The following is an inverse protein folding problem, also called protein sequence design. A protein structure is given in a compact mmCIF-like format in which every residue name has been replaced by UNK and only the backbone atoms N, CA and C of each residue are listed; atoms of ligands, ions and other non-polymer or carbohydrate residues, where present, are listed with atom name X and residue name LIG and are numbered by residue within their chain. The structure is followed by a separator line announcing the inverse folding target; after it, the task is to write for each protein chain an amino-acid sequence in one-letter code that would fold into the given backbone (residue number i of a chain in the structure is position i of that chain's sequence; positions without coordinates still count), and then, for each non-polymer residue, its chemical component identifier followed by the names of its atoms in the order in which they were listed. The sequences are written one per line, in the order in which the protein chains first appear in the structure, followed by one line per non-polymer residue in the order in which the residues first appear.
data_IF_815218243212
#
_entry.id   IF_815218243212
#
_cell.length_a   1.000
_cell.length_b   1.000
_cell.length_c   1.000
_cell.angle_alpha   90.00
_cell.angle_beta   90.00
_cell.angle_gamma   90.00
#
_symmetry.space_group_name_H-M   'P 1'
#
loop_
_entity.id
_entity.type
_entity.pdbx_description
1 polymer ?
#
# COMPACT_ATOMS: atom_id res chain seq x y z
N UNK A 1 -40.11 29.74 1.69
CA UNK A 1 -38.90 29.27 0.83
C UNK A 1 -37.88 29.07 1.92
N UNK A 2 -37.66 27.83 2.64
CA UNK A 2 -36.42 27.23 2.95
C UNK A 2 -36.19 25.79 2.23
N UNK A 3 -35.15 25.66 1.40
CA UNK A 3 -34.31 24.78 0.98
C UNK A 3 -33.49 23.95 1.71
N UNK A 4 -34.08 22.18 1.84
CA UNK A 4 -33.61 21.57 2.54
C UNK A 4 -33.21 19.94 1.41
N UNK A 5 -32.71 20.78 0.48
CA UNK A 5 -32.55 19.45 -0.88
C UNK A 5 -30.72 19.90 -1.12
N UNK A 6 -30.04 19.85 -0.37
CA UNK A 6 -28.33 20.19 -0.98
C UNK A 6 -27.64 19.17 0.03
N UNK A 7 -27.89 18.50 0.81
CA UNK A 7 -27.27 17.99 1.94
C UNK A 7 -27.33 16.42 1.88
N UNK A 8 -28.27 15.96 0.87
CA UNK A 8 -28.39 14.53 0.87
C UNK A 8 -27.75 13.86 -0.23
N UNK A 9 -27.41 14.56 -1.07
CA UNK A 9 -27.12 14.26 -2.59
C UNK A 9 -25.90 14.03 -2.57
N UNK A 10 -24.92 14.40 -2.01
CA UNK A 10 -23.27 14.78 -1.61
C UNK A 10 -22.88 13.36 -0.90
N UNK A 11 -23.52 12.56 -0.28
CA UNK A 11 -23.32 11.15 0.38
C UNK A 11 -23.17 10.37 -0.29
N UNK A 12 -24.07 9.74 -1.64
CA UNK A 12 -24.02 9.05 -2.24
C UNK A 12 -22.83 8.44 -3.34
N UNK A 13 -22.43 9.75 -3.88
CA UNK A 13 -21.28 9.35 -4.88
C UNK A 13 -20.04 9.08 -4.85
N UNK A 14 -19.75 9.56 -3.13
CA UNK A 14 -18.13 9.37 -2.80
C UNK A 14 -17.81 7.85 -2.15
N UNK A 15 -18.50 7.30 -2.12
CA UNK A 15 -18.13 5.35 -1.42
C UNK A 15 -17.34 4.59 -2.88
N UNK A 16 -17.69 4.78 -3.86
CA UNK A 16 -17.71 4.42 -5.10
C UNK A 16 -16.40 4.66 -5.69
N UNK A 17 -16.24 6.10 -5.96
CA UNK A 17 -14.99 6.55 -6.42
C UNK A 17 -13.62 6.30 -5.60
N UNK A 18 -14.47 6.45 -4.14
CA UNK A 18 -13.27 6.31 -2.91
C UNK A 18 -12.63 4.67 -3.19
N UNK A 19 -13.34 3.43 -3.25
CA UNK A 19 -13.05 2.22 -3.38
C UNK A 19 -11.97 2.05 -4.98
N UNK A 20 -12.51 2.58 -5.36
CA UNK A 20 -11.39 2.43 -6.73
C UNK A 20 -10.30 3.13 -6.14
N UNK A 21 -9.59 4.21 -5.42
CA UNK A 21 -8.65 4.21 -5.32
C UNK A 21 -7.46 2.94 -4.53
N UNK A 22 -8.13 2.65 -3.38
CA UNK A 22 -7.40 1.42 -3.08
C UNK A 22 -7.42 0.03 -4.45
N UNK A 23 -8.23 0.01 -5.59
CA UNK A 23 -8.26 -0.66 -6.79
C UNK A 23 -6.29 -0.20 -7.24
N UNK A 24 -7.09 1.13 -7.62
CA UNK A 24 -5.49 1.89 -8.38
C UNK A 24 -4.44 1.22 -8.05
N UNK A 25 -4.64 1.59 -6.52
CA UNK A 25 -2.96 1.59 -5.67
C UNK A 25 -2.48 -0.06 -5.87
N UNK A 26 -3.44 -0.64 -5.44
CA UNK A 26 -3.23 -2.17 -5.88
C UNK A 26 -2.57 -2.59 -6.90
N UNK A 27 -3.19 -1.74 -8.17
CA UNK A 27 -2.74 -2.19 -9.35
C UNK A 27 -1.79 -1.43 -10.04
N UNK A 28 -1.65 -0.27 -9.37
CA UNK A 28 0.04 0.57 -9.73
C UNK A 28 0.69 -0.19 -9.29
N UNK A 29 0.95 -0.48 -7.18
CA UNK A 29 1.70 -0.54 -7.00
C UNK A 29 2.10 -2.30 -7.29
N UNK A 30 1.16 -3.33 -7.28
CA UNK A 30 1.27 -4.58 -8.05
C UNK A 30 1.76 -4.40 -9.59
N UNK A 31 2.06 -3.67 -10.49
CA UNK A 31 2.79 -3.31 -11.41
C UNK A 31 4.08 -3.07 -11.24
N UNK A 32 4.43 -2.42 -9.98
CA UNK A 32 5.96 -1.46 -9.31
C UNK A 32 6.57 -2.76 -9.35
N UNK A 33 6.10 -3.49 -8.32
CA UNK A 33 6.72 -4.77 -7.63
C UNK A 33 6.84 -6.01 -8.78
N UNK A 34 5.71 -6.01 -9.70
CA UNK A 34 6.20 -7.15 -10.78
C UNK A 34 7.41 -6.80 -11.62
N UNK A 35 7.39 -5.68 -12.48
CA UNK A 35 8.36 -4.38 -12.98
C UNK A 35 9.57 -4.97 -12.26
N UNK A 36 9.63 -4.75 -11.30
CA UNK A 36 10.90 -4.78 -10.71
C UNK A 36 11.17 -6.10 -10.64
N UNK A 37 10.31 -6.86 -10.02
CA UNK A 37 10.73 -8.59 -9.89
C UNK A 37 11.32 -8.94 -11.39
N UNK A 38 10.49 -8.81 -12.24
CA UNK A 38 10.77 -9.88 -13.81
C UNK A 38 11.90 -8.52 -14.16
N UNK A 39 12.58 -7.67 -13.91
CA UNK A 39 13.98 -6.90 -14.10
C UNK A 39 15.27 -7.29 -13.29
N UNK A 40 14.96 -8.35 -12.91
CA UNK A 40 16.35 -9.22 -12.55
C UNK A 40 16.76 -10.12 -13.21
N UNK A 41 17.67 -10.50 -13.42
CA UNK A 41 17.97 -11.60 -14.28
C UNK A 41 18.20 -12.83 -13.22
N UNK A 42 17.98 -13.99 -13.90
CA UNK A 42 17.96 -15.11 -12.71
C UNK A 42 19.19 -15.68 -11.98
N UNK A 43 18.90 -15.45 -10.80
CA UNK A 43 20.35 -15.86 -9.92
C UNK A 43 20.56 -14.89 -8.98
N UNK A 44 20.08 -13.36 -9.75
CA UNK A 44 20.59 -12.68 -9.05
C UNK A 44 19.85 -12.16 -7.44
N UNK A 45 20.60 -11.31 -7.13
CA UNK A 45 20.34 -10.87 -5.44
C UNK A 45 19.53 -9.48 -5.71
N UNK A 46 17.59 -9.34 -5.40
CA UNK A 46 17.05 -8.04 -5.11
C UNK A 46 17.94 -6.83 -5.25
N UNK A 47 17.95 -5.62 -5.76
CA UNK A 47 18.47 -4.62 -5.65
C UNK A 47 19.59 -4.31 -6.83
N UNK A 48 20.19 -5.76 -7.26
CA UNK A 48 21.04 -5.69 -8.49
C UNK A 48 20.43 -5.19 -9.78
N UNK A 49 19.13 -5.47 -9.88
CA UNK A 49 18.18 -4.98 -10.94
C UNK A 49 18.36 -2.66 -10.88
N UNK A 50 19.14 -2.41 -10.02
CA UNK A 50 19.08 -0.47 -9.90
C UNK A 50 20.53 -0.38 -9.98
N UNK A 51 21.49 -1.32 -10.31
CA UNK A 51 22.64 -1.42 -10.58
C UNK A 51 23.24 -1.64 -11.61
N UNK A 52 22.77 -3.15 -12.50
CA UNK A 52 22.60 -3.54 -13.65
C UNK A 52 21.90 -3.26 -14.83
N UNK A 53 21.41 -2.10 -14.81
CA UNK A 53 20.72 -1.30 -15.95
C UNK A 53 19.88 -1.45 -17.09
N UNK A 54 18.75 -1.99 -16.22
CA UNK A 54 17.17 -1.73 -16.64
C UNK A 54 16.92 -1.41 -17.11
N UNK A 55 17.07 -0.27 -17.99
CA UNK A 55 17.04 1.23 -17.91
C UNK A 55 15.44 1.71 -18.19
N UNK A 56 14.42 1.21 -19.11
CA UNK A 56 12.76 1.33 -19.65
C UNK A 56 12.30 0.97 -18.51
N UNK A 57 12.07 -0.22 -18.14
CA UNK A 57 11.05 -1.03 -17.04
C UNK A 57 11.43 -0.35 -15.78
N UNK A 58 12.67 -0.37 -15.13
CA UNK A 58 12.79 0.72 -13.92
C UNK A 58 12.56 1.74 -13.73
N UNK A 59 12.59 2.90 -14.91
CA UNK A 59 11.97 4.17 -15.05
C UNK A 59 10.54 4.06 -14.62
N UNK A 60 10.16 2.93 -16.20
CA UNK A 60 8.67 2.80 -15.40
C UNK A 60 8.09 2.73 -14.04
N UNK A 61 8.84 2.04 -13.25
CA UNK A 61 8.57 1.54 -11.59
C UNK A 61 8.54 2.89 -10.87
N UNK A 62 9.69 3.73 -11.29
CA UNK A 62 9.88 5.41 -10.46
C UNK A 62 9.25 6.15 -10.51
N UNK A 63 8.61 6.32 -11.85
CA UNK A 63 7.41 7.27 -12.41
C UNK A 63 6.19 6.85 -11.79
N UNK A 64 5.64 5.33 -11.78
CA UNK A 64 4.44 5.12 -11.35
C UNK A 64 4.41 5.07 -9.16
N UNK A 65 5.56 5.24 -8.93
CA UNK A 65 5.34 4.95 -7.71
C UNK A 65 4.71 6.01 -6.98
N UNK A 66 4.94 7.28 -7.50
CA UNK A 66 4.29 8.34 -6.51
C UNK A 66 3.05 8.63 -6.60
N UNK A 67 2.11 7.90 -8.11
CA UNK A 67 0.81 7.68 -8.17
C UNK A 67 0.47 7.07 -7.32
N UNK A 68 1.00 5.63 -7.87
CA UNK A 68 0.34 4.34 -6.10
C UNK A 68 0.63 5.29 -5.06
N UNK A 69 1.31 6.07 -4.57
CA UNK A 69 0.91 6.57 -3.09
C UNK A 69 0.10 7.82 -2.97
N UNK A 70 0.03 8.56 -3.83
CA UNK A 70 -1.38 9.19 -3.75
C UNK A 70 -2.76 8.31 -4.20
N UNK A 71 -2.74 7.16 -4.78
CA UNK A 71 -3.57 6.15 -4.53
C UNK A 71 -3.85 5.67 -3.11
N UNK A 72 -2.84 5.08 -2.31
CA UNK A 72 -2.98 4.87 -1.16
C UNK A 72 -3.35 5.66 -0.83
N UNK A 73 -2.66 6.93 0.12
CA UNK A 73 -2.82 7.96 0.87
C UNK A 73 -4.90 8.53 0.78
N UNK A 74 -5.52 8.22 -0.62
CA UNK A 74 -6.71 8.21 -0.81
C UNK A 74 -7.63 7.52 -0.45
N UNK A 75 -7.06 5.89 -0.36
CA UNK A 75 -7.45 4.40 0.10
C UNK A 75 -7.66 4.60 1.59
N UNK A 76 -6.31 5.20 2.29
CA UNK A 76 -6.79 5.48 4.20
C UNK A 76 -7.32 6.51 4.22
N UNK A 77 -7.66 7.06 3.61
CA UNK A 77 -8.88 8.18 3.70
C UNK A 77 -10.31 7.65 3.72
N UNK A 78 -10.73 6.48 2.57
CA UNK A 78 -11.80 5.92 2.68
C UNK A 78 -11.43 4.93 3.36
N UNK A 79 -10.62 4.12 3.77
CA UNK A 79 -10.94 3.68 5.23
C UNK A 79 -10.93 3.87 6.42
N UNK A 80 -10.22 5.49 6.82
CA UNK A 80 -11.10 6.22 7.46
C UNK A 80 -12.54 6.55 7.98
N UNK A 81 -13.19 6.88 6.95
CA UNK A 81 -14.34 7.87 6.77
C UNK A 81 -14.80 6.56 6.85
N UNK A 82 -14.85 5.64 6.67
CA UNK A 82 -15.36 4.01 7.11
C UNK A 82 -15.65 3.73 8.34
N UNK A 83 -14.50 4.32 8.96
CA UNK A 83 -14.56 3.40 10.49
C UNK A 83 -15.57 4.79 11.52
N UNK A 84 -16.07 5.92 10.77
CA UNK A 84 -16.59 6.71 11.88
C UNK A 84 -16.22 7.25 12.95
N UNK A 85 -17.03 7.79 14.00
CA UNK A 85 -16.67 8.20 15.17
C UNK A 85 -16.46 7.34 16.16
N UNK A 86 -16.74 5.95 15.72
CA UNK A 86 -16.95 4.79 16.90
C UNK A 86 -15.58 4.53 17.55
N UNK A 87 -14.46 4.89 16.96
CA UNK A 87 -13.49 4.36 17.36
C UNK A 87 -12.05 4.65 18.66
N UNK A 88 -11.95 4.17 18.92
CA UNK A 88 -10.40 4.74 19.92
C UNK A 88 -9.10 4.92 19.42
N UNK A 89 -8.99 6.36 19.67
CA UNK A 89 -8.43 7.34 18.90
C UNK A 89 -7.02 6.34 18.74
N UNK A 90 -6.35 5.85 19.71
CA UNK A 90 -5.32 5.06 19.29
C UNK A 90 -5.12 4.32 18.45
N UNK A 91 -5.80 3.55 17.83
CA UNK A 91 -6.12 2.66 16.72
C UNK A 91 -6.14 3.63 15.68
N UNK A 92 -6.72 4.67 15.22
CA UNK A 92 -6.72 5.37 14.82
C UNK A 92 -5.74 6.30 14.35
N UNK A 93 -4.83 6.25 15.51
CA UNK A 93 -3.04 7.19 15.12
C UNK A 93 -2.58 6.11 14.85
N UNK A 94 -2.38 4.91 15.36
CA UNK A 94 -1.51 3.60 14.78
C UNK A 94 -1.63 3.36 13.33
N UNK A 95 -3.30 3.32 12.90
CA UNK A 95 -3.69 3.33 11.49
C UNK A 95 -2.52 4.28 10.35
N UNK A 96 -3.33 5.58 10.84
CA UNK A 96 -2.62 6.61 10.12
C UNK A 96 -1.39 6.40 9.73
N UNK A 97 -0.83 6.21 11.19
CA UNK A 97 0.80 6.53 11.12
C UNK A 97 1.55 5.37 10.87
N UNK A 98 0.97 4.01 10.44
CA UNK A 98 1.64 2.81 9.90
C UNK A 98 1.75 3.03 8.35
N UNK A 99 0.40 3.22 7.82
CA UNK A 99 0.34 3.72 6.64
C UNK A 99 0.97 5.18 5.53
N UNK A 100 1.06 5.81 6.70
CA UNK A 100 2.36 6.74 6.52
C UNK A 100 3.68 6.68 5.93
N UNK A 101 4.37 5.89 7.64
CA UNK A 101 5.30 4.90 7.54
C UNK A 101 5.77 4.11 6.60
N UNK A 102 4.35 3.39 6.11
CA UNK A 102 4.62 2.07 4.75
C UNK A 102 4.85 3.42 3.54
N UNK A 103 4.24 4.28 3.33
CA UNK A 103 4.44 4.96 2.12
C UNK A 103 5.93 5.85 1.96
N UNK A 104 6.63 6.19 3.20
CA UNK A 104 7.63 7.05 3.55
C UNK A 104 8.77 6.50 2.81
N UNK A 105 8.60 4.91 3.21
CA UNK A 105 10.00 4.14 3.44
C UNK A 105 9.98 3.32 1.73
N UNK A 106 8.55 3.14 1.12
CA UNK A 106 8.98 2.60 -0.49
C UNK A 106 9.21 4.33 -1.15
N UNK A 107 8.45 5.49 -0.64
CA UNK A 107 8.97 6.57 -1.40
C UNK A 107 11.06 6.63 -1.71
N UNK A 108 11.59 6.47 -0.40
CA UNK A 108 12.88 6.40 -0.12
C UNK A 108 13.42 5.41 -0.55
N UNK A 109 13.01 4.12 -0.67
CA UNK A 109 14.03 2.98 -0.97
C UNK A 109 13.31 2.95 -2.70
N UNK A 110 12.67 4.09 -3.36
CA UNK A 110 12.29 4.41 -4.93
C UNK A 110 13.56 5.49 -5.07
N UNK A 111 13.53 6.40 -4.60
CA UNK A 111 14.59 7.32 -4.55
C UNK A 111 15.67 7.37 -4.86
N UNK A 112 16.11 5.86 -3.86
CA UNK A 112 17.80 5.25 -3.96
C UNK A 112 17.96 4.50 -4.82
N UNK A 113 17.24 3.52 -5.24
CA UNK A 113 16.69 2.97 -6.80
C UNK A 113 17.09 4.29 -7.99
N UNK A 114 16.31 5.47 -7.72
CA UNK A 114 16.40 6.32 -9.18
C UNK A 114 17.95 6.89 -8.74
N UNK A 115 18.40 7.09 -7.30
CA UNK A 115 19.91 7.62 -7.47
C UNK A 115 20.69 7.00 -8.03
N UNK A 116 20.23 5.14 -7.93
CA UNK A 116 21.63 4.65 -8.54
C UNK A 116 21.67 4.18 -9.75
N UNK A 117 20.36 4.46 -10.41
CA UNK A 117 20.21 4.56 -11.92
C UNK A 117 20.99 5.87 -12.26
N UNK A 118 20.42 6.95 -12.01
CA UNK A 118 21.31 8.07 -12.38
C UNK A 118 22.92 8.38 -12.17
N UNK A 119 23.40 8.15 -10.90
CA UNK A 119 24.88 7.90 -10.66
C UNK A 119 25.49 6.99 -11.99
N UNK A 120 24.86 6.17 -12.24
CA UNK A 120 25.50 5.15 -13.66
C UNK A 120 25.59 6.30 -14.94
N UNK A 121 24.51 7.02 -15.05
CA UNK A 121 24.77 7.81 -16.08
C UNK A 121 25.68 9.02 -16.23
N UNK A 122 26.12 9.43 -15.35
CA UNK A 122 26.85 10.47 -14.74
C UNK A 122 28.48 10.09 -14.56
N UNK A 123 28.61 8.76 -14.32
CA UNK A 123 30.27 8.40 -13.84
C UNK A 123 30.31 7.00 -14.43
N UNK A 124 30.92 7.33 -16.09
CA UNK A 124 31.25 6.19 -16.85
C UNK A 124 32.51 5.52 -16.53
N UNK A 125 33.41 5.56 -15.12
CA UNK A 125 34.53 4.82 -14.58
C UNK A 125 33.48 3.44 -13.79
N UNK A 126 33.88 2.00 -14.61
CA UNK A 126 33.20 0.74 -13.66
C UNK A 126 34.33 0.46 -12.69
N UNK A 127 34.56 1.22 -11.47
CA UNK A 127 35.23 0.39 -10.81
C UNK A 127 35.48 1.22 -9.14
N UNK A 128 35.11 2.98 -9.58
CA UNK A 128 35.46 3.68 -8.24
C UNK A 128 34.56 3.49 -6.90
N UNK A 129 32.98 3.01 -7.21
CA UNK A 129 32.00 2.93 -6.28
C UNK A 129 31.31 2.25 -5.81
N UNK A 130 31.75 0.68 -6.05
CA UNK A 130 31.12 -0.58 -5.95
C UNK A 130 30.63 -0.33 -4.54
N UNK A 131 31.07 -0.38 -3.26
CA UNK A 131 30.72 -0.10 -2.06
C UNK A 131 29.28 0.84 -2.07
N UNK A 132 29.20 2.21 -2.41
CA UNK A 132 27.81 3.24 -2.87
C UNK A 132 26.83 2.40 -3.35
N UNK A 133 27.29 1.99 -4.17
CA UNK A 133 26.54 0.74 -4.89
C UNK A 133 25.66 -0.14 -4.59
N UNK A 134 26.24 -0.95 -3.34
CA UNK A 134 26.16 -2.09 -2.46
C UNK A 134 25.21 -1.42 -1.33
N UNK A 135 25.65 -0.24 -0.80
CA UNK A 135 24.99 -0.06 -0.10
C UNK A 135 23.58 0.56 -0.26
N UNK A 136 23.64 1.41 -1.06
CA UNK A 136 22.18 1.86 -2.05
C UNK A 136 21.56 0.54 -2.08
N UNK A 137 21.75 -1.02 -2.61
CA UNK A 137 21.23 -2.11 -2.52
C UNK A 137 20.56 -2.69 -1.82
N UNK A 138 21.29 -2.79 -0.39
CA UNK A 138 20.93 -3.06 0.86
C UNK A 138 20.23 -2.04 1.35
N UNK A 139 20.08 -0.91 1.59
CA UNK A 139 19.57 0.32 1.93
C UNK A 139 17.81 0.05 1.67
N UNK A 140 17.70 -0.61 0.16
CA UNK A 140 16.40 -0.45 -0.55
C UNK A 140 16.64 -1.13 -0.20
N UNK A 141 16.55 -2.85 -0.25
CA UNK A 141 16.46 -4.06 0.58
C UNK A 141 15.30 -3.72 1.82
N UNK A 142 16.48 -3.29 2.45
CA UNK A 142 16.10 -3.14 3.84
C UNK A 142 14.46 -1.41 4.24
N UNK A 143 14.69 -1.22 3.70
CA UNK A 143 13.77 -0.14 3.79
C UNK A 143 12.08 -1.13 2.76
N UNK A 144 12.37 -1.87 1.79
CA UNK A 144 11.02 -2.51 1.33
C UNK A 144 10.90 -3.66 1.62
N UNK A 145 11.58 -4.50 1.86
CA UNK A 145 11.45 -5.94 2.54
C UNK A 145 11.21 -6.09 3.72
N UNK A 146 11.92 -5.29 4.97
CA UNK A 146 11.91 -5.34 6.11
C UNK A 146 11.39 -4.14 6.72
N UNK A 147 11.57 -3.10 6.51
CA UNK A 147 10.84 -1.82 7.26
C UNK A 147 9.37 -1.88 6.75
N UNK A 148 9.57 -1.66 5.40
CA UNK A 148 8.24 -0.85 4.73
C UNK A 148 6.97 -2.36 5.42
N UNK A 149 7.18 -3.68 5.15
CA UNK A 149 6.30 -5.06 4.95
C UNK A 149 6.22 -4.75 6.39
N UNK A 150 6.74 -4.46 7.75
CA UNK A 150 6.42 -4.56 9.39
C UNK A 150 5.79 -3.39 9.23
N UNK A 151 5.46 -1.96 8.93
CA UNK A 151 4.75 -1.09 8.68
C UNK A 151 3.61 -1.27 8.53
N UNK A 152 3.63 -2.09 6.98
CA UNK A 152 2.27 -2.46 6.67
C UNK A 152 1.26 -3.35 7.13
N UNK A 153 1.76 -4.84 7.94
CA UNK A 153 1.33 -5.83 8.55
C UNK A 153 0.74 -5.14 9.63
N UNK A 154 1.46 -4.10 10.74
CA UNK A 154 0.77 -3.23 11.30
C UNK A 154 -0.17 -2.59 11.43
N UNK A 155 -0.31 -2.08 10.06
CA UNK A 155 -1.33 -1.01 8.83
C UNK A 155 -2.88 -2.18 8.96
N UNK A 156 -2.60 -3.26 8.62
CA UNK A 156 -3.31 -4.18 8.71
C UNK A 156 -4.21 -4.82 9.89
N UNK A 157 -3.27 -4.69 10.76
CA UNK A 157 -3.31 -5.72 12.16
C UNK A 157 -4.49 -4.15 12.38
N UNK A 158 -4.28 -2.52 12.49
CA UNK A 158 -5.12 -2.10 13.19
C UNK A 158 -6.38 -1.83 12.24
N UNK A 159 -6.43 -1.98 10.89
CA UNK A 159 -7.58 -2.09 10.50
C UNK A 159 -8.39 -3.12 10.99
N UNK A 160 -7.74 -4.41 10.88
CA UNK A 160 -8.73 -5.99 11.03
C UNK A 160 -9.25 -5.86 12.99
N UNK A 161 -8.49 -5.02 13.73
CA UNK A 161 -9.33 -4.55 14.96
C UNK A 161 -10.31 -3.40 15.10
N UNK A 162 -10.00 -2.63 13.94
CA UNK A 162 -11.25 -2.04 14.46
C UNK A 162 -12.28 -2.38 13.47
N UNK A 163 -12.26 -3.28 12.16
CA UNK A 163 -13.14 -4.48 11.92
C UNK A 163 -14.09 -5.09 12.52
N UNK A 164 -12.79 -6.19 13.93
CA UNK A 164 -13.57 -6.89 14.74
C UNK A 164 -14.57 -5.60 15.98
N UNK A 165 -14.21 -4.63 16.50
CA UNK A 165 -14.10 -3.96 17.22
C UNK A 165 -15.64 -3.33 16.68
N UNK A 166 -15.78 -3.00 15.70
CA UNK A 166 -16.81 -1.72 15.32
C UNK A 166 -18.03 -2.94 14.43
N UNK A 167 -17.56 -4.24 14.13
CA UNK A 167 -18.62 -4.78 13.21
C UNK A 167 -18.96 -4.28 12.18
N UNK A 168 -17.87 -3.69 11.51
CA UNK A 168 -18.79 -2.96 10.21
C UNK A 168 -18.35 -4.30 9.03
N UNK A 169 -17.18 -5.26 9.27
CA UNK A 169 -17.04 -5.70 7.97
C UNK A 169 -17.35 -7.66 8.44
N UNK A 170 -17.58 -8.45 8.14
CA UNK A 170 -17.77 -9.97 8.27
C UNK A 170 -16.39 -10.52 8.98
N UNK A 171 -16.80 -11.00 10.25
CA UNK A 171 -15.70 -11.65 10.96
C UNK A 171 -14.92 -12.86 10.24
N UNK A 172 -15.08 -13.24 8.99
CA UNK A 172 -13.87 -14.20 8.13
C UNK A 172 -12.76 -13.63 7.52
N UNK A 173 -13.20 -12.27 7.32
CA UNK A 173 -12.18 -11.06 6.46
C UNK A 173 -11.16 -10.66 7.74
N UNK A 174 -11.50 -10.61 8.58
CA UNK A 174 -11.06 -9.84 10.30
C UNK A 174 -9.83 -11.17 10.39
N UNK A 175 -10.16 -12.26 10.43
CA UNK A 175 -9.30 -13.34 10.41
C UNK A 175 -8.11 -13.93 9.29
N UNK A 176 -9.05 -13.66 8.27
CA UNK A 176 -8.36 -13.56 6.80
C UNK A 176 -6.90 -12.26 6.85
N UNK A 177 -7.38 -11.07 7.43
CA UNK A 177 -6.54 -10.07 7.70
C UNK A 177 -5.42 -10.46 8.72
N UNK A 178 -5.99 -10.80 9.92
CA UNK A 178 -4.62 -11.08 10.26
C UNK A 178 -3.93 -12.01 10.64
N UNK A 179 -4.54 -13.13 9.50
CA UNK A 179 -3.46 -13.95 9.11
C UNK A 179 -2.76 -13.80 7.66
N UNK A 180 -3.01 -12.97 7.32
CA UNK A 180 -1.97 -12.16 5.95
C UNK A 180 -0.95 -11.28 6.15
N UNK A 181 -1.36 -10.20 7.88
CA UNK A 181 -0.66 -9.77 8.31
C UNK A 181 0.35 -10.42 9.27
N UNK A 182 0.34 -11.18 9.75
CA UNK A 182 1.12 -12.06 10.83
C UNK A 182 2.30 -12.87 9.85
N UNK A 183 2.06 -13.08 8.35
CA UNK A 183 2.64 -13.77 7.56
C UNK A 183 2.92 -12.86 6.68
N UNK A 184 3.01 -11.20 6.54
CA UNK A 184 3.72 -10.46 6.34
C UNK A 184 4.96 -10.42 7.23
N UNK A 185 4.37 -10.31 8.52
CA UNK A 185 5.26 -9.65 9.73
C UNK A 185 6.22 -11.16 9.95
N UNK A 186 6.23 -12.50 9.42
CA UNK A 186 7.43 -13.64 10.09
C UNK A 186 7.99 -13.80 8.57
N UNK A 187 6.89 -13.83 7.48
CA UNK A 187 7.64 -14.17 6.39
C UNK A 187 8.74 -13.14 5.17
N UNK A 188 8.73 -11.50 6.10
CA UNK A 188 9.35 -10.53 5.48
C UNK A 188 10.50 -11.34 4.85
N UNK A 189 11.04 -11.77 5.88
CA UNK A 189 12.40 -11.95 5.76
C UNK A 189 12.92 -13.26 4.97
N UNK A 190 12.00 -13.98 5.04
CA UNK A 190 12.10 -15.39 4.43
C UNK A 190 12.22 -15.70 2.65
N UNK A 191 10.62 -14.85 2.28
CA UNK A 191 10.22 -15.04 1.19
C UNK A 191 9.93 -13.55 0.67
N UNK A 192 10.57 -13.76 -0.14
CA UNK A 192 10.76 -11.93 -1.23
C UNK A 192 9.27 -12.18 -1.90
N UNK A 193 8.30 -12.99 -2.00
CA UNK A 193 6.89 -13.02 -2.72
C UNK A 193 6.15 -12.07 -1.24
N UNK A 194 6.15 -12.50 -0.56
CA UNK A 194 5.42 -11.54 0.65
C UNK A 194 5.29 -10.39 0.73
N UNK A 195 6.03 -9.41 -0.28
CA UNK A 195 5.78 -7.80 -1.02
C UNK A 195 4.10 -7.99 -1.78
N UNK A 196 3.99 -9.20 -2.39
CA UNK A 196 3.11 -8.96 -3.45
C UNK A 196 1.42 -9.53 -2.22
N UNK A 197 1.86 -9.69 -1.26
CA UNK A 197 0.87 -10.33 -0.38
C UNK A 197 0.02 -8.47 -0.02
N UNK A 198 1.21 -7.97 0.58
CA UNK A 198 -0.16 -6.65 1.02
C UNK A 198 -0.98 -5.82 -0.09
N UNK A 199 -0.54 -5.62 -1.52
CA UNK A 199 -1.47 -5.31 -2.65
C UNK A 199 -2.59 -6.62 -3.13
N UNK A 200 -2.65 -7.11 -2.89
CA UNK A 200 -3.32 -8.32 -3.00
C UNK A 200 -4.51 -8.28 -2.25
N UNK A 201 -3.79 -8.02 -0.89
CA UNK A 201 -5.26 -7.73 0.45
C UNK A 201 -6.06 -6.69 0.02
N UNK A 202 -4.94 -5.31 -0.24
CA UNK A 202 -5.69 -4.12 -0.35
C UNK A 202 -7.12 -4.33 -1.58
N UNK A 203 -6.35 -5.06 -2.55
CA UNK A 203 -7.32 -5.12 -3.74
C UNK A 203 -8.70 -5.87 -3.39
N UNK A 204 -8.28 -6.85 -2.46
CA UNK A 204 -9.72 -7.93 -2.01
C UNK A 204 -10.55 -6.76 -0.83
N UNK A 205 -9.93 -6.12 0.02
CA UNK A 205 -10.34 -5.33 0.74
C UNK A 205 -11.30 -3.90 0.13
N UNK A 206 -10.52 -3.79 -0.97
CA UNK A 206 -11.32 -2.81 -2.38
C UNK A 206 -12.59 -3.30 -3.10
N UNK A 207 -11.87 -4.31 -3.47
CA UNK A 207 -12.92 -5.02 -4.14
C UNK A 207 -14.94 -5.42 -3.33
N UNK A 208 -14.46 -5.67 -1.64
CA UNK A 208 -15.38 -6.15 -1.45
C UNK A 208 -15.82 -5.19 -0.62
N UNK A 209 -15.59 -4.28 -0.29
CA UNK A 209 -15.75 -2.60 -0.32
C UNK A 209 -16.87 -1.84 -1.81
N UNK A 210 -16.06 -2.21 -2.67
CA UNK A 210 -16.85 -2.26 -3.77
C UNK A 210 -18.40 -2.66 -3.77
N UNK A 211 -18.04 -4.14 -3.46
CA UNK A 211 -19.63 -5.32 -3.80
C UNK A 211 -20.34 -5.22 -2.60
N UNK A 212 -20.10 -4.87 -1.23
CA UNK A 212 -20.73 -4.21 -0.69
C UNK A 212 -22.32 -3.44 -0.96
N UNK A 213 -23.17 -4.40 -0.50
CA UNK A 213 -24.78 -3.72 -0.49
C UNK A 213 -24.49 -2.32 0.11
N UNK A 214 -24.91 -1.46 -0.09
CA UNK A 214 -25.19 -0.09 0.31
C UNK A 214 -25.93 -0.13 1.84
N UNK A 215 -26.09 -0.22 2.59
CA UNK A 215 -26.88 -1.04 3.71
C UNK A 215 -28.18 -0.01 3.59
N UNK A 216 -29.41 -0.43 2.72
CA UNK A 216 -30.47 0.32 3.15
C UNK A 216 -31.05 0.24 4.71
N UNK A 217 -30.56 1.85 4.95
CA UNK A 217 -31.44 2.21 6.40
C UNK A 217 -32.72 2.27 6.47
N UNK A 218 -33.05 0.50 6.62
CA UNK A 218 -34.43 0.53 6.92
C UNK A 218 -34.85 1.23 8.29
N UNK A 219 -35.28 2.72 8.77
CA UNK A 219 -36.06 3.42 9.83
C UNK A 219 -37.39 2.72 9.29
N UNK A 220 -37.71 1.83 10.85
CA UNK A 220 -38.89 1.26 10.81
C UNK A 220 -40.35 2.43 11.31
N UNK A 221 -40.57 2.77 9.89
CA UNK A 221 -41.88 3.30 9.84
C UNK A 221 -42.64 3.59 11.11
N UNK A 222 -42.68 4.34 12.19
CA UNK A 222 -43.69 4.10 13.61
C UNK A 222 -44.45 4.96 12.75
N UNK A 223 -45.63 4.22 12.89
CA UNK A 223 -47.01 4.68 12.84
C UNK A 223 -47.77 5.38 14.51
#
# INVERSE_FOLDING_TARGET
MTHPTGRQLRSLTTPRAAALAGVAFALLFGVVLVVMRTSLPPGAQLGSQWSDGSSGRLKLAIVLTPFAGIAFLWFIGVLRDGLGQLEDQFFTTVFIGSGFLFLAMIFTSTAVGAGLLASKQFVAEAGTRTEVAAFGQGLLLALTDTYALRMAAVFMMSVATIWLRTGLMPRWLVVVTYLVAIAVLVASDVSPWTTVAFPVWVLLVSLLLLFAPAASTRLPDRA
#
